data_IF_113740617122
#
_entry.id   IF_113740617122
#
_cell.length_a   1.000
_cell.length_b   1.000
_cell.length_c   1.000
_cell.angle_alpha   90.00
_cell.angle_beta   90.00
_cell.angle_gamma   90.00
#
_symmetry.space_group_name_H-M   'P 1'
#
loop_
_entity.id
_entity.type
_entity.pdbx_description
1 polymer ?
#
# COMPACT_ATOMS: atom_id res chain seq x y z
N UNK A 1 43.10 11.80 68.12
CA UNK A 1 42.52 10.65 67.41
C UNK A 1 43.38 10.69 65.79
N UNK A 2 43.52 9.81 65.03
CA UNK A 2 44.22 9.06 64.37
C UNK A 2 43.86 9.60 62.83
N UNK A 3 44.45 9.81 61.95
CA UNK A 3 44.31 11.16 60.57
C UNK A 3 45.24 9.56 59.87
N UNK A 4 43.83 9.30 59.14
CA UNK A 4 44.26 8.19 57.83
C UNK A 4 44.46 8.44 56.38
N UNK A 5 45.63 8.58 55.72
CA UNK A 5 45.98 9.44 54.73
C UNK A 5 45.65 8.75 53.10
N UNK A 6 45.31 9.22 52.25
CA UNK A 6 44.14 9.17 51.36
C UNK A 6 45.17 8.02 50.50
N UNK A 7 44.80 7.42 49.85
CA UNK A 7 45.02 6.30 48.49
C UNK A 7 45.28 6.78 47.35
N UNK A 8 45.84 7.59 46.73
CA UNK A 8 46.24 8.12 45.47
C UNK A 8 46.09 7.54 44.43
N UNK A 9 45.35 8.25 42.98
CA UNK A 9 44.92 7.22 42.19
C UNK A 9 46.29 5.99 41.32
N UNK A 10 46.04 4.80 41.47
CA UNK A 10 46.67 3.44 41.09
C UNK A 10 46.20 3.73 39.48
N UNK A 11 47.46 4.20 38.55
CA UNK A 11 47.84 4.08 36.98
C UNK A 11 47.77 2.76 36.80
N UNK A 12 46.50 1.54 36.48
CA UNK A 12 46.59 0.69 35.75
C UNK A 12 46.04 1.09 34.21
N UNK A 13 47.32 1.48 33.55
CA UNK A 13 47.18 1.02 32.36
C UNK A 13 47.86 0.08 31.59
N UNK A 14 46.40 -0.91 32.30
CA UNK A 14 47.19 -2.32 31.16
C UNK A 14 45.50 -2.11 30.68
N UNK A 15 44.99 -2.13 29.57
CA UNK A 15 44.31 -2.52 28.13
C UNK A 15 45.13 -2.48 27.21
N UNK A 16 45.79 -3.92 27.24
CA UNK A 16 46.02 -5.04 26.01
C UNK A 16 44.72 -5.25 25.50
N UNK A 17 43.46 -3.87 24.59
CA UNK A 17 43.15 -4.17 23.44
C UNK A 17 43.50 -5.58 22.59
N UNK A 18 43.00 -6.74 22.42
CA UNK A 18 43.19 -7.36 21.40
C UNK A 18 42.27 -6.90 20.29
N UNK A 19 42.90 -6.84 19.19
CA UNK A 19 42.47 -6.35 17.50
C UNK A 19 40.55 -6.81 17.45
N UNK A 20 39.57 -6.66 18.62
CA UNK A 20 38.59 -6.94 18.51
C UNK A 20 37.70 -5.73 18.48
N UNK A 21 36.64 -5.34 17.19
CA UNK A 21 36.15 -4.68 16.61
C UNK A 21 36.11 -2.73 17.44
N UNK A 22 36.75 -2.24 16.82
CA UNK A 22 36.35 -1.14 16.22
C UNK A 22 35.15 0.03 16.51
N UNK A 23 34.71 0.80 17.60
CA UNK A 23 33.22 1.09 17.35
C UNK A 23 33.53 1.66 16.57
N UNK A 24 32.49 0.88 15.36
CA UNK A 24 32.54 1.79 14.04
C UNK A 24 31.35 2.92 14.15
N UNK A 25 32.35 4.07 14.45
CA UNK A 25 31.79 5.59 14.29
C UNK A 25 31.50 6.00 12.62
N UNK A 26 30.86 5.00 12.33
CA UNK A 26 30.34 5.42 10.66
C UNK A 26 28.91 4.55 11.14
N UNK A 27 27.90 5.75 10.48
CA UNK A 27 26.13 4.44 10.27
C UNK A 27 26.68 3.48 9.57
N UNK A 28 26.11 2.50 10.08
CA UNK A 28 26.23 1.24 8.99
C UNK A 28 24.96 1.02 8.06
N UNK A 29 25.86 0.77 6.94
CA UNK A 29 25.07 0.11 5.64
C UNK A 29 23.77 -0.61 5.77
N UNK A 30 22.99 -0.40 4.84
CA UNK A 30 21.72 -1.48 4.79
C UNK A 30 22.16 -2.69 4.93
N UNK A 31 23.39 -3.28 4.06
CA UNK A 31 23.96 -4.71 3.86
C UNK A 31 24.44 -4.89 5.23
N UNK A 32 24.95 -4.07 6.01
CA UNK A 32 25.46 -4.35 7.31
C UNK A 32 24.44 -4.55 8.59
N UNK A 33 23.49 -3.67 8.97
CA UNK A 33 22.85 -3.85 9.51
C UNK A 33 21.89 -5.24 9.10
N UNK A 34 21.32 -5.66 7.74
CA UNK A 34 20.96 -6.98 7.72
C UNK A 34 21.76 -8.23 8.09
N UNK A 35 23.24 -7.88 7.77
CA UNK A 35 24.18 -8.70 8.58
C UNK A 35 24.74 -8.99 9.97
N UNK A 36 24.94 -8.24 10.57
CA UNK A 36 24.65 -8.19 12.14
C UNK A 36 22.89 -8.21 12.75
N UNK A 37 22.09 -8.46 11.98
CA UNK A 37 20.64 -8.90 12.82
C UNK A 37 20.90 -10.51 12.07
N UNK A 38 21.17 -10.76 11.14
CA UNK A 38 21.35 -12.43 10.87
C UNK A 38 22.25 -12.95 11.78
N UNK A 39 23.66 -12.61 11.93
CA UNK A 39 24.68 -12.76 12.59
C UNK A 39 24.09 -13.91 14.24
N UNK A 40 23.61 -12.14 14.77
CA UNK A 40 22.48 -12.05 16.00
C UNK A 40 21.64 -13.20 15.84
N UNK A 41 20.70 -13.50 15.02
CA UNK A 41 19.68 -14.29 14.59
C UNK A 41 20.54 -16.19 14.52
N UNK A 42 21.45 -16.57 13.81
CA UNK A 42 21.99 -17.38 13.80
C UNK A 42 23.12 -18.18 14.98
N UNK A 43 23.39 -16.83 15.92
CA UNK A 43 23.58 -17.30 17.24
C UNK A 43 23.66 -18.52 17.90
N UNK A 44 21.78 -18.29 17.84
CA UNK A 44 21.02 -19.57 18.64
C UNK A 44 20.45 -20.05 17.54
N UNK A 45 20.41 -20.86 16.33
CA UNK A 45 19.29 -21.28 15.49
C UNK A 45 18.17 -22.05 16.39
N UNK A 46 18.09 -22.53 17.25
CA UNK A 46 16.97 -22.69 17.52
C UNK A 46 15.98 -22.41 18.20
N UNK A 47 16.09 -20.72 18.50
CA UNK A 47 15.44 -20.18 18.95
C UNK A 47 14.48 -19.51 17.84
N UNK A 48 13.22 -19.98 18.41
CA UNK A 48 12.22 -19.08 17.03
C UNK A 48 12.47 -17.70 17.09
N UNK A 49 12.53 -17.42 15.94
CA UNK A 49 12.51 -15.78 15.08
C UNK A 49 11.10 -15.30 15.69
N UNK A 50 11.43 -14.25 16.29
CA UNK A 50 10.00 -12.99 16.81
C UNK A 50 9.60 -12.57 15.42
N UNK A 51 8.54 -12.95 14.74
CA UNK A 51 7.59 -12.25 14.06
C UNK A 51 6.33 -11.58 14.41
N UNK A 52 6.44 -10.35 14.73
CA UNK A 52 5.40 -9.21 15.03
C UNK A 52 4.44 -9.20 14.42
N UNK A 53 3.00 -9.78 15.16
CA UNK A 53 1.50 -10.23 14.49
C UNK A 53 1.46 -8.66 13.93
N UNK A 54 0.43 -8.72 12.84
CA UNK A 54 0.01 -7.24 12.35
C UNK A 54 -0.30 -5.96 13.52
N UNK A 55 -0.37 -4.93 13.11
CA UNK A 55 -0.55 -3.74 14.20
C UNK A 55 -2.02 -4.00 14.86
N UNK A 56 -2.65 -3.64 15.31
CA UNK A 56 -3.87 -3.59 16.05
C UNK A 56 -4.23 -2.15 15.54
N UNK A 57 -5.75 -2.12 15.21
CA UNK A 57 -6.58 -1.18 15.48
C UNK A 57 -7.01 -0.72 16.39
N UNK A 58 -6.72 0.67 16.97
CA UNK A 58 -7.13 1.64 18.28
C UNK A 58 -8.42 1.04 18.40
N UNK A 59 -8.59 0.24 20.03
CA UNK A 59 -10.00 0.58 20.16
C UNK A 59 -10.07 1.12 21.58
N UNK A 60 -11.51 1.61 21.65
CA UNK A 60 -11.88 2.33 23.40
C UNK A 60 -12.42 1.13 23.89
N UNK A 61 -12.17 1.12 25.40
CA UNK A 61 -12.26 -0.04 26.37
C UNK A 61 -13.94 0.34 26.25
N UNK A 62 -15.24 -1.07 26.21
CA UNK A 62 -16.27 -0.92 26.40
C UNK A 62 -16.75 -0.47 27.62
N UNK A 63 -17.88 0.70 27.69
CA UNK A 63 -18.05 0.70 28.88
C UNK A 63 -18.69 -0.03 29.98
N UNK A 64 -18.41 0.33 31.01
CA UNK A 64 -19.09 -1.00 32.09
C UNK A 64 -20.26 -1.00 32.14
N UNK A 65 -21.06 -1.64 32.40
CA UNK A 65 -22.15 -2.20 32.53
C UNK A 65 -23.04 -1.88 33.94
N UNK A 66 -22.59 -1.54 34.91
CA UNK A 66 -22.84 -0.95 36.11
C UNK A 66 -21.83 -0.11 36.49
N UNK A 67 -21.94 0.41 37.01
CA UNK A 67 -21.54 1.70 38.02
C UNK A 67 -22.14 1.48 39.58
N UNK A 68 -20.72 0.87 40.09
CA UNK A 68 -21.13 0.73 42.03
C UNK A 68 -21.65 2.00 42.43
N UNK A 69 -21.23 3.20 42.35
CA UNK A 69 -20.68 4.27 43.27
C UNK A 69 -21.69 5.87 42.59
N UNK A 70 -22.93 5.34 42.14
CA UNK A 70 -23.97 6.59 41.42
C UNK A 70 -24.67 6.92 42.90
N UNK A 71 -23.96 8.01 42.85
CA UNK A 71 -24.72 8.76 43.65
C UNK A 71 -26.40 9.45 43.49
N UNK A 72 -26.92 9.99 44.47
CA UNK A 72 -28.28 9.88 44.19
C UNK A 72 -28.85 11.33 43.45
N UNK A 73 -29.90 11.34 42.19
CA UNK A 73 -30.36 12.25 41.35
C UNK A 73 -30.26 13.79 41.86
N UNK A 74 -30.88 13.89 43.43
CA UNK A 74 -30.72 14.86 44.29
C UNK A 74 -29.72 15.83 44.82
N UNK A 75 -28.59 14.66 44.82
CA UNK A 75 -27.41 15.33 45.47
C UNK A 75 -26.35 16.28 44.95
N UNK A 76 -25.54 16.84 45.36
CA UNK A 76 -25.10 18.08 45.13
C UNK A 76 -23.69 17.62 44.07
N UNK A 77 -23.31 18.47 43.67
CA UNK A 77 -22.16 18.73 42.56
C UNK A 77 -20.84 18.05 43.81
N UNK A 78 -20.32 17.00 43.52
CA UNK A 78 -19.35 16.83 44.75
C UNK A 78 -17.82 17.36 43.71
N UNK A 79 -16.52 17.12 44.64
CA UNK A 79 -15.29 17.20 44.25
C UNK A 79 -14.75 16.89 43.11
N UNK A 80 -15.24 15.62 43.37
CA UNK A 80 -14.84 14.42 41.90
C UNK A 80 -15.63 14.42 40.64
N UNK A 81 -16.62 14.77 40.88
CA UNK A 81 -17.65 15.16 39.89
C UNK A 81 -17.09 15.57 38.03
N UNK A 82 -16.26 16.20 38.14
CA UNK A 82 -15.39 17.34 37.24
C UNK A 82 -14.41 16.08 36.66
N UNK A 83 -13.66 15.40 37.26
CA UNK A 83 -12.81 14.70 36.60
C UNK A 83 -13.64 13.53 35.95
N UNK A 84 -14.64 13.02 36.64
CA UNK A 84 -15.56 11.99 35.86
C UNK A 84 -15.68 12.70 34.79
N UNK A 85 -16.58 14.03 35.08
CA UNK A 85 -16.91 14.15 33.61
C UNK A 85 -15.73 14.65 32.75
N UNK A 86 -14.94 15.23 32.91
CA UNK A 86 -13.74 15.09 31.95
C UNK A 86 -13.01 13.74 31.30
N UNK A 87 -13.13 12.81 32.11
CA UNK A 87 -12.70 11.36 31.58
C UNK A 87 -14.22 10.79 30.69
N UNK A 88 -15.05 11.00 31.11
CA UNK A 88 -16.36 10.56 30.21
C UNK A 88 -16.33 11.19 28.87
N UNK A 89 -16.21 12.59 28.75
CA UNK A 89 -16.36 13.40 27.47
C UNK A 89 -14.91 13.28 26.29
N UNK A 90 -13.70 12.65 27.17
CA UNK A 90 -12.89 12.52 26.61
C UNK A 90 -12.48 11.18 25.88
N UNK A 91 -13.29 10.13 26.40
CA UNK A 91 -13.74 8.91 25.90
C UNK A 91 -14.79 9.16 24.80
N UNK A 92 -15.40 10.14 25.39
CA UNK A 92 -16.84 10.14 23.94
C UNK A 92 -15.98 10.55 22.55
N UNK A 93 -15.03 11.86 23.32
CA UNK A 93 -14.82 12.34 21.74
C UNK A 93 -13.24 11.22 20.88
N UNK A 94 -13.07 10.91 21.47
CA UNK A 94 -12.24 9.68 21.15
C UNK A 94 -13.14 8.55 20.42
N UNK A 95 -14.21 8.08 20.71
CA UNK A 95 -15.22 7.08 20.20
C UNK A 95 -15.59 8.10 18.93
N UNK A 96 -16.50 8.84 18.93
CA UNK A 96 -16.50 9.77 18.18
C UNK A 96 -15.72 9.98 16.73
N UNK A 97 -14.34 10.27 17.08
CA UNK A 97 -13.18 10.42 16.14
C UNK A 97 -13.35 8.95 15.46
N UNK A 98 -12.99 7.89 16.09
CA UNK A 98 -12.95 6.15 15.79
C UNK A 98 -13.73 5.91 15.02
N UNK A 99 -15.18 6.67 14.71
CA UNK A 99 -16.53 6.12 14.27
C UNK A 99 -16.49 6.76 12.48
N UNK A 100 -16.22 8.17 12.69
CA UNK A 100 -15.87 8.81 11.92
C UNK A 100 -14.29 8.62 11.20
N UNK A 101 -13.73 8.53 11.51
CA UNK A 101 -12.18 7.47 10.89
C UNK A 101 -12.77 6.48 10.04
N UNK A 102 -13.35 5.61 10.86
CA UNK A 102 -13.88 4.35 10.44
C UNK A 102 -14.77 4.36 9.24
N UNK A 103 -15.52 5.47 9.40
CA UNK A 103 -16.94 5.19 8.21
C UNK A 103 -15.91 6.35 7.07
N UNK A 104 -14.99 7.15 7.14
CA UNK A 104 -14.10 8.02 6.00
C UNK A 104 -13.11 6.73 5.22
N UNK A 105 -12.58 5.28 6.02
CA UNK A 105 -11.75 4.38 5.32
C UNK A 105 -12.82 3.68 4.78
N UNK A 106 -14.14 3.65 4.92
CA UNK A 106 -14.78 2.48 4.67
C UNK A 106 -15.59 2.80 2.91
N UNK A 107 -15.79 4.57 3.14
CA UNK A 107 -16.05 5.12 1.99
C UNK A 107 -14.89 5.39 0.94
N UNK A 108 -14.02 5.64 1.69
CA UNK A 108 -12.16 5.46 0.25
C UNK A 108 -12.13 4.47 -0.01
N UNK A 109 -12.38 3.32 0.93
CA UNK A 109 -11.94 2.05 -0.11
C UNK A 109 -13.04 1.39 -0.47
N UNK A 110 -14.44 1.78 -0.26
CA UNK A 110 -15.37 1.51 -1.38
C UNK A 110 -15.23 1.74 -2.59
N UNK A 111 -15.10 3.30 -2.62
CA UNK A 111 -14.68 4.20 -3.64
C UNK A 111 -13.38 3.14 -4.88
N UNK A 112 -12.83 2.97 -3.94
CA UNK A 112 -11.28 2.57 -5.11
C UNK A 112 -11.54 1.12 -5.34
N UNK A 113 -12.07 0.43 -4.18
CA UNK A 113 -12.66 -1.33 -4.94
C UNK A 113 -13.43 -1.05 -6.10
N UNK A 114 -14.44 0.12 -6.20
CA UNK A 114 -15.03 0.37 -7.17
C UNK A 114 -14.51 0.53 -8.75
N UNK A 115 -13.80 1.71 -8.24
CA UNK A 115 -12.76 1.99 -9.24
C UNK A 115 -11.73 1.02 -9.96
N UNK A 116 -11.45 -0.33 -9.33
CA UNK A 116 -10.18 -0.93 -9.60
C UNK A 116 -11.00 -2.38 -10.47
N UNK A 117 -12.45 -2.29 -9.87
CA UNK A 117 -12.94 -3.19 -10.87
C UNK A 117 -13.57 -2.81 -11.93
N UNK A 118 -14.02 -1.52 -12.04
CA UNK A 118 -14.50 -1.12 -13.20
C UNK A 118 -12.87 -1.17 -14.53
N UNK A 119 -12.17 -0.50 -13.82
CA UNK A 119 -10.70 -0.85 -14.45
C UNK A 119 -10.06 -2.14 -14.69
N UNK A 120 -10.39 -3.15 -14.11
CA UNK A 120 -10.12 -4.60 -14.25
C UNK A 120 -11.18 -4.98 -15.39
N UNK A 121 -12.56 -4.75 -15.32
CA UNK A 121 -13.53 -5.11 -16.09
C UNK A 121 -13.07 -4.62 -17.48
N UNK A 122 -13.16 -3.52 -17.74
CA UNK A 122 -12.59 -2.78 -18.69
C UNK A 122 -11.09 -3.38 -19.24
N UNK A 123 -10.29 -3.88 -18.73
CA UNK A 123 -9.23 -4.15 -19.04
C UNK A 123 -9.19 -6.12 -19.67
N UNK A 124 -10.07 -6.62 -18.98
CA UNK A 124 -10.29 -7.83 -19.28
C UNK A 124 -11.36 -7.81 -20.61
N UNK A 125 -12.33 -7.08 -20.58
CA UNK A 125 -13.51 -6.91 -22.06
C UNK A 125 -12.59 -6.51 -23.13
N UNK A 126 -11.49 -5.99 -23.12
CA UNK A 126 -10.26 -5.66 -24.03
C UNK A 126 -9.82 -6.71 -24.50
N UNK A 127 -9.09 -7.28 -23.53
CA UNK A 127 -8.45 -8.48 -23.49
C UNK A 127 -9.01 -9.90 -23.91
N UNK A 128 -10.51 -10.34 -23.86
CA UNK A 128 -11.00 -10.84 -23.90
C UNK A 128 -11.39 -10.92 -25.77
N UNK A 129 -11.85 -9.56 -26.41
CA UNK A 129 -12.17 -9.52 -27.03
C UNK A 129 -11.21 -9.72 -28.61
N UNK A 130 -9.79 -9.16 -27.86
CA UNK A 130 -8.69 -9.51 -28.54
C UNK A 130 -7.75 -11.54 -28.40
N UNK A 131 -8.61 -12.04 -27.35
CA UNK A 131 -8.30 -13.46 -27.48
C UNK A 131 -8.95 -14.30 -28.02
N UNK A 132 -10.81 -13.53 -28.29
CA UNK A 132 -11.60 -14.18 -29.52
C UNK A 132 -11.46 -13.64 -30.68
N UNK A 133 -10.60 -12.99 -30.95
CA UNK A 133 -10.61 -12.63 -32.48
C UNK A 133 -9.42 -13.56 -33.10
N UNK A 134 -8.04 -13.72 -32.11
CA UNK A 134 -6.79 -14.73 -32.37
C UNK A 134 -7.78 -16.06 -32.65
N UNK A 135 -8.31 -16.12 -31.79
CA UNK A 135 -8.87 -17.58 -31.18
C UNK A 135 -9.42 -18.06 -33.17
N UNK A 136 -10.40 -17.21 -32.98
CA UNK A 136 -11.17 -17.22 -34.23
C UNK A 136 -10.46 -17.50 -35.76
N UNK A 137 -8.84 -16.64 -35.55
CA UNK A 137 -8.05 -16.70 -36.35
C UNK A 137 -6.59 -18.12 -36.97
N UNK A 138 -6.86 -18.50 -35.53
CA UNK A 138 -6.55 -20.03 -35.41
C UNK A 138 -7.04 -21.19 -35.37
N UNK A 139 -8.35 -21.09 -35.25
CA UNK A 139 -9.49 -22.26 -35.87
C UNK A 139 -9.43 -22.12 -37.49
N UNK A 140 -9.67 -20.86 -38.08
CA UNK A 140 -9.95 -20.82 -39.35
C UNK A 140 -8.43 -21.35 -39.97
N UNK A 141 -7.32 -20.89 -39.22
CA UNK A 141 -6.08 -21.35 -40.07
C UNK A 141 -5.80 -23.19 -40.09
N UNK A 142 -5.94 -23.35 -38.50
CA UNK A 142 -5.91 -24.94 -38.43
C UNK A 142 -7.27 -25.70 -39.40
N UNK A 143 -8.53 -25.16 -39.74
CA UNK A 143 -9.46 -26.03 -40.74
C UNK A 143 -8.46 -25.68 -42.15
N UNK A 144 -8.23 -24.45 -42.47
CA UNK A 144 -7.51 -24.62 -43.72
C UNK A 144 -6.03 -25.39 -43.34
N UNK A 145 -5.37 -25.98 -42.84
CA UNK A 145 -4.03 -26.48 -42.36
C UNK A 145 -4.81 -28.18 -42.91
N UNK A 146 -5.68 -28.62 -42.01
CA UNK A 146 -6.44 -30.18 -42.23
C UNK A 146 -7.16 -30.21 -43.37
N UNK A 147 -7.70 -29.17 -44.29
CA UNK A 147 -7.88 -28.95 -45.97
C UNK A 147 -6.43 -29.20 -47.01
N UNK A 148 -5.40 -29.19 -46.39
CA UNK A 148 -3.90 -29.16 -47.09
C UNK A 148 -3.44 -30.53 -46.72
N UNK A 149 -3.62 -30.60 -45.83
CA UNK A 149 -3.27 -31.94 -45.76
C UNK A 149 -3.75 -33.53 -46.08
N UNK A 150 -5.44 -32.97 -46.57
CA UNK A 150 -6.00 -34.36 -46.82
C UNK A 150 -5.64 -34.43 -48.70
N UNK A 151 -4.94 -33.70 -49.12
CA UNK A 151 -4.60 -33.53 -50.59
C UNK A 151 -3.22 -33.96 -51.10
N UNK A 152 -2.70 -34.23 -49.89
CA UNK A 152 -0.74 -34.66 -50.34
C UNK A 152 -0.83 -35.95 -49.35
N UNK A 153 -1.96 -36.96 -49.98
CA UNK A 153 -1.46 -38.37 -49.84
C UNK A 153 -0.77 -39.36 -50.93
N UNK A 154 0.10 -38.75 -51.40
CA UNK A 154 0.42 -39.86 -52.46
C UNK A 154 2.30 -39.18 -52.88
N UNK A 155 3.11 -39.94 -52.04
CA UNK A 155 4.52 -40.05 -52.83
C UNK A 155 5.47 -38.84 -52.70
N UNK A 156 6.45 -38.84 -52.04
CA UNK A 156 7.75 -39.35 -52.88
C UNK A 156 8.72 -39.41 -50.97
N UNK A 157 9.90 -40.88 -51.18
CA UNK A 157 10.33 -41.40 -50.07
C UNK A 157 11.83 -40.02 -51.28
N UNK A 158 12.46 -39.37 -50.83
CA UNK A 158 13.66 -38.56 -51.24
C UNK A 158 14.53 -37.83 -50.66
N UNK A 159 15.10 -38.65 -49.75
CA UNK A 159 16.98 -38.13 -49.35
C UNK A 159 17.27 -36.94 -48.90
N UNK A 160 17.15 -37.08 -47.68
CA UNK A 160 18.12 -36.05 -46.86
C UNK A 160 19.24 -36.53 -46.89
N UNK A 161 20.35 -34.98 -47.44
CA UNK A 161 21.93 -35.06 -47.45
C UNK A 161 22.05 -33.26 -47.51
N UNK A 162 22.64 -32.97 -46.66
CA UNK A 162 24.07 -31.81 -46.46
C UNK A 162 22.99 -30.68 -46.51
N UNK A 163 23.60 -29.80 -44.95
CA UNK A 163 24.34 -28.67 -44.62
C UNK A 163 24.45 -27.67 -46.06
N UNK A 164 23.69 -26.12 -45.61
CA UNK A 164 24.68 -25.07 -45.73
C UNK A 164 23.92 -23.50 -45.32
N UNK A 165 24.68 -23.46 -44.27
CA UNK A 165 23.89 -21.97 -43.56
C UNK A 165 23.32 -20.47 -44.46
N UNK A 166 22.50 -20.12 -44.48
CA UNK A 166 22.03 -18.68 -44.29
C UNK A 166 20.82 -18.09 -43.75
N UNK A 167 20.63 -17.03 -43.34
CA UNK A 167 20.16 -15.62 -42.89
C UNK A 167 18.54 -16.22 -43.19
N UNK A 168 17.89 -15.96 -41.82
CA UNK A 168 16.60 -15.72 -41.75
C UNK A 168 16.36 -14.75 -41.93
N UNK A 169 15.21 -14.35 -42.61
CA UNK A 169 14.66 -12.82 -43.25
C UNK A 169 14.19 -12.06 -42.26
N UNK A 170 14.17 -11.22 -41.71
CA UNK A 170 13.74 -10.24 -40.78
C UNK A 170 12.74 -9.81 -41.36
N UNK A 171 11.64 -10.00 -40.24
CA UNK A 171 9.87 -9.48 -41.17
C UNK A 171 10.14 -8.28 -40.57
N UNK A 172 9.65 -6.90 -41.43
CA UNK A 172 9.12 -6.57 -41.46
C UNK A 172 8.58 -5.84 -40.16
N UNK A 173 9.52 -4.48 -39.67
CA UNK A 173 9.19 -3.51 -38.74
C UNK A 173 7.67 -2.73 -39.25
N UNK A 174 6.78 -2.63 -38.46
CA UNK A 174 5.74 -1.94 -38.82
C UNK A 174 5.36 -0.58 -38.48
N UNK A 175 5.79 -0.06 -39.77
CA UNK A 175 5.56 1.75 -39.57
C UNK A 175 4.44 1.75 -39.06
N UNK A 176 4.30 2.80 -37.94
CA UNK A 176 2.77 3.36 -37.78
C UNK A 176 3.37 5.25 -37.58
N UNK A 177 2.54 5.51 -39.06
CA UNK A 177 2.24 6.80 -39.17
C UNK A 177 3.16 7.73 -39.78
N UNK A 178 4.26 6.92 -40.79
CA UNK A 178 5.46 7.39 -41.80
C UNK A 178 6.44 8.11 -41.20
N UNK A 179 6.75 7.86 -39.73
CA UNK A 179 7.74 8.08 -39.26
C UNK A 179 9.24 6.67 -38.26
N UNK A 180 9.63 6.64 -38.71
CA UNK A 180 10.01 5.40 -38.41
C UNK A 180 10.96 5.86 -36.68
N UNK A 181 10.43 4.78 -35.92
CA UNK A 181 10.71 4.77 -34.61
C UNK A 181 12.44 4.28 -34.34
N UNK A 182 12.66 5.11 -34.47
CA UNK A 182 14.31 4.91 -34.10
C UNK A 182 14.53 5.10 -32.31
N UNK A 183 14.87 3.61 -31.97
CA UNK A 183 15.12 3.47 -30.35
C UNK A 183 16.57 4.19 -29.94
N UNK A 184 16.61 5.23 -29.24
CA UNK A 184 17.68 5.23 -29.11
C UNK A 184 18.28 4.20 -27.91
N UNK A 185 19.69 4.22 -27.99
CA UNK A 185 20.48 3.76 -26.85
C UNK A 185 20.83 4.32 -25.77
N UNK A 186 20.80 3.72 -24.75
CA UNK A 186 20.82 4.94 -23.29
C UNK A 186 22.41 5.28 -22.98
N UNK A 187 22.21 6.93 -23.81
CA UNK A 187 23.57 7.77 -23.52
C UNK A 187 23.71 8.80 -24.47
N UNK A 188 22.96 9.19 -25.09
CA UNK A 188 23.41 10.76 -26.81
C UNK A 188 22.17 11.39 -26.48
N UNK A 189 22.83 12.36 -25.68
CA UNK A 189 22.15 13.97 -25.81
C UNK A 189 22.41 14.37 -26.95
N UNK A 190 21.19 14.75 -27.56
CA UNK A 190 21.08 15.76 -28.81
C UNK A 190 20.93 17.04 -27.98
N UNK A 191 21.21 18.35 -27.75
CA UNK A 191 20.87 19.67 -27.79
C UNK A 191 19.97 19.84 -29.05
N UNK A 192 18.90 20.65 -29.06
CA UNK A 192 18.39 21.36 -29.69
C UNK A 192 17.51 22.36 -29.09
N UNK A 193 18.10 23.62 -29.16
CA UNK A 193 17.57 24.93 -28.09
C UNK A 193 17.16 25.26 -29.17
N UNK A 194 15.43 25.78 -28.82
CA UNK A 194 14.71 26.67 -29.66
C UNK A 194 13.81 26.99 -28.34
N UNK A 195 13.52 28.46 -28.35
CA UNK A 195 12.99 28.94 -27.03
C UNK A 195 11.64 29.14 -27.76
N UNK A 196 10.96 29.18 -26.65
CA UNK A 196 9.86 29.20 -26.34
C UNK A 196 9.23 30.13 -25.13
N UNK A 197 9.04 31.09 -24.63
CA UNK A 197 8.89 31.69 -23.21
C UNK A 197 7.17 31.95 -23.59
N UNK A 198 6.69 30.89 -22.20
CA UNK A 198 5.55 31.96 -22.09
C UNK A 198 5.14 31.18 -20.56
N UNK A 199 5.35 31.97 -19.60
CA UNK A 199 5.32 31.77 -17.98
C UNK A 199 3.85 31.67 -17.48
N UNK A 200 3.71 30.72 -16.98
CA UNK A 200 2.34 30.17 -16.17
C UNK A 200 2.64 30.17 -14.89
N UNK A 201 3.10 30.81 -13.76
CA UNK A 201 2.83 30.07 -12.29
C UNK A 201 1.61 30.17 -11.75
N UNK A 202 1.39 28.54 -10.93
CA UNK A 202 0.10 28.55 -10.07
C UNK A 202 -0.07 29.98 -9.62
N UNK A 203 -1.16 30.50 -9.88
CA UNK A 203 -2.15 31.24 -8.66
C UNK A 203 -2.90 30.48 -7.05
N UNK A 204 -2.65 31.09 -6.04
CA UNK A 204 -3.15 30.36 -4.89
C UNK A 204 -4.97 30.81 -4.96
N UNK A 205 -5.71 29.94 -4.80
CA UNK A 205 -7.09 30.01 -5.02
C UNK A 205 -7.42 31.09 -3.87
N UNK A 206 -8.03 32.27 -3.96
CA UNK A 206 -8.75 33.37 -3.09
C UNK A 206 -9.88 32.35 -2.14
N UNK A 207 -9.77 32.67 -0.62
CA UNK A 207 -10.98 32.56 -0.14
C UNK A 207 -12.34 32.73 -0.28
N UNK A 208 -13.14 31.93 -0.73
CA UNK A 208 -14.81 32.09 -0.78
C UNK A 208 -15.65 32.38 0.41
N UNK A 209 -15.63 33.85 0.68
CA UNK A 209 -16.71 34.13 2.31
C UNK A 209 -18.14 33.20 1.39
N UNK A 210 -18.45 32.02 2.78
CA UNK A 210 -19.57 31.55 3.04
C UNK A 210 -20.66 31.89 3.65
N UNK A 211 -21.87 32.50 2.97
CA UNK A 211 -23.00 32.68 3.77
C UNK A 211 -23.78 31.52 4.86
N UNK A 212 -23.46 32.33 5.83
CA UNK A 212 -24.68 31.43 6.83
C UNK A 212 -25.48 30.53 6.37
N UNK A 213 -25.81 29.68 7.27
CA UNK A 213 -27.17 28.63 7.25
C UNK A 213 -28.25 29.33 8.40
N UNK A 214 -29.29 29.47 7.56
CA UNK A 214 -30.49 29.29 7.91
C UNK A 214 -30.91 28.29 8.79
N UNK A 215 -31.45 28.12 10.10
CA UNK A 215 -32.01 27.01 10.78
C UNK A 215 -33.58 26.42 10.11
N UNK A 216 -33.15 24.80 10.38
CA UNK A 216 -33.58 24.41 10.04
C UNK A 216 -35.85 24.14 10.37
N UNK A 217 -36.39 24.09 9.36
CA UNK A 217 -38.00 23.34 9.93
C UNK A 217 -37.74 22.38 11.36
N UNK A 218 -38.61 22.70 12.37
CA UNK A 218 -39.11 21.34 13.32
C UNK A 218 -39.42 20.13 12.51
N UNK A 219 -38.66 18.94 13.23
CA UNK A 219 -39.59 17.85 13.05
C UNK A 219 -40.91 17.30 13.44
N UNK A 220 -41.67 16.90 12.25
CA UNK A 220 -42.93 16.34 12.98
C UNK A 220 -43.17 14.89 13.24
N UNK A 221 -43.55 14.82 14.61
CA UNK A 221 -43.33 13.62 15.59
C UNK A 221 -44.42 12.56 14.83
N UNK A 222 -43.95 11.22 14.25
CA UNK A 222 -45.05 10.48 13.17
C UNK A 222 -45.32 9.43 15.00
N UNK A 223 -46.60 9.49 14.96
CA UNK A 223 -46.99 8.68 16.39
C UNK A 223 -47.18 7.21 15.76
N UNK A 224 -46.01 6.35 16.25
CA UNK A 224 -46.56 4.86 16.18
C UNK A 224 -47.72 4.30 16.89
N UNK A 225 -48.42 3.75 15.70
CA UNK A 225 -49.89 3.36 16.06
C UNK A 225 -49.44 1.97 17.40
N UNK A 226 -49.58 0.98 17.82
CA UNK A 226 -49.42 -0.29 18.20
C UNK A 226 -50.94 -0.88 18.59
N UNK A 227 -50.58 -1.77 17.40
CA UNK A 227 -51.93 -3.14 17.04
C UNK A 227 -51.51 -4.05 18.64
N UNK A 228 -52.61 -3.93 19.12
CA UNK A 228 -52.85 -4.81 20.57
C UNK A 228 -53.47 -6.48 19.87
N UNK A 229 -52.86 -7.54 19.71
CA UNK A 229 -53.21 -9.14 19.59
C UNK A 229 -53.99 -9.60 20.82
N UNK A 230 -55.26 -9.34 20.29
CA UNK A 230 -56.09 -10.15 21.96
C UNK A 230 -55.53 -11.84 21.49
N UNK A 231 -56.03 -12.41 22.55
CA UNK A 231 -55.79 -13.93 23.01
C UNK A 231 -57.35 -14.32 22.84
#
# INVERSE_FOLDING_TARGET
MSHSPSPGPSNNNNNTSAPGTANHKHALTAVEKQRSQLERLLKDPSKPAYIPSAPKDKIIRPPREMMKNVQGSSAGAGSGEFHVYKAARRREYERLKMLEEASEKETITAEFERKRKEAEDVAEAKTAKNRAKRQKKKEKAKAKGNNKDKDAGSGDEGKAIANTESSAPLKKRRLVNGQELVFKRPGEESGDEDDDEAGIGPQEPQQANIPEPEPAPAAVVETKITIIEDD
#
